data_IF_261893648202
#
_entry.id   IF_261893648202
#
_cell.length_a   1.000
_cell.length_b   1.000
_cell.length_c   1.000
_cell.angle_alpha   90.00
_cell.angle_beta   90.00
_cell.angle_gamma   90.00
#
_symmetry.space_group_name_H-M   'P 1'
#
loop_
_entity.id
_entity.type
_entity.pdbx_description
1 polymer ?
#
# COMPACT_ATOMS: atom_id res chain seq x y z
N UNK A 1 4.24 -18.17 -12.82
CA UNK A 1 5.21 -17.17 -12.48
C UNK A 1 6.62 -17.98 -11.42
N UNK A 2 7.68 -17.52 -11.89
CA UNK A 2 9.03 -17.82 -10.86
C UNK A 2 9.14 -17.18 -10.18
N UNK A 3 9.20 -16.98 -8.85
CA UNK A 3 9.21 -16.35 -7.55
C UNK A 3 10.66 -15.90 -7.68
N UNK A 4 11.02 -14.60 -7.32
CA UNK A 4 12.35 -14.22 -6.83
C UNK A 4 12.31 -14.13 -5.50
N UNK A 5 13.27 -14.95 -5.28
CA UNK A 5 13.80 -15.22 -3.63
C UNK A 5 15.31 -14.53 -3.23
N UNK A 6 15.41 -13.93 -2.32
CA UNK A 6 17.03 -13.55 -1.89
C UNK A 6 16.71 -14.67 -0.78
N UNK A 7 17.86 -15.01 -0.80
CA UNK A 7 18.54 -15.81 0.53
C UNK A 7 19.77 -15.56 0.94
N UNK A 8 19.31 -15.16 2.51
CA UNK A 8 20.74 -15.01 3.11
C UNK A 8 21.10 -16.11 3.84
N UNK A 9 22.72 -16.68 3.63
CA UNK A 9 23.19 -17.73 3.83
C UNK A 9 24.71 -17.95 3.85
N UNK A 10 25.09 -18.15 4.36
CA UNK A 10 26.80 -18.19 4.58
C UNK A 10 27.44 -19.72 3.81
N UNK A 11 26.27 -20.53 3.99
CA UNK A 11 26.61 -22.35 3.78
C UNK A 11 25.86 -22.43 2.60
N UNK A 12 27.01 -23.10 1.90
CA UNK A 12 26.52 -23.53 0.03
C UNK A 12 25.36 -24.58 0.53
N UNK A 13 25.57 -25.57 1.50
CA UNK A 13 24.92 -26.93 1.54
C UNK A 13 23.11 -26.87 1.92
N UNK A 14 23.34 -25.57 2.96
CA UNK A 14 22.26 -25.28 3.46
C UNK A 14 21.76 -24.40 2.63
N UNK A 15 21.90 -23.63 1.87
CA UNK A 15 21.26 -22.89 0.08
C UNK A 15 20.49 -23.92 -0.51
N UNK A 16 22.02 -24.97 -0.73
CA UNK A 16 21.29 -25.86 -1.41
C UNK A 16 19.79 -26.93 -1.16
N UNK A 17 19.70 -26.94 -0.18
CA UNK A 17 18.85 -27.82 1.03
C UNK A 17 17.39 -26.88 1.15
N UNK A 18 17.81 -25.27 1.05
CA UNK A 18 16.66 -24.56 0.97
C UNK A 18 15.48 -24.53 -0.43
N UNK A 19 16.86 -24.23 -1.39
CA UNK A 19 16.54 -24.82 -2.63
C UNK A 19 15.58 -25.86 -3.07
N UNK A 20 16.61 -27.07 -2.85
CA UNK A 20 15.41 -28.20 -2.71
C UNK A 20 14.07 -28.46 -2.06
N UNK A 21 13.92 -28.29 -1.04
CA UNK A 21 12.68 -28.06 -0.20
C UNK A 21 11.56 -27.17 -0.67
N UNK A 22 12.18 -26.36 -1.45
CA UNK A 22 11.28 -24.60 -2.28
C UNK A 22 10.66 -26.09 -3.41
N UNK A 23 11.88 -26.74 -4.17
CA UNK A 23 11.12 -27.04 -5.84
C UNK A 23 10.44 -28.22 -4.88
N UNK A 24 11.24 -29.23 -4.11
CA UNK A 24 10.06 -30.11 -3.76
C UNK A 24 8.64 -30.03 -3.45
N UNK A 25 8.66 -28.52 -2.54
CA UNK A 25 7.03 -27.75 -2.26
C UNK A 25 6.02 -27.37 -3.43
N UNK A 26 6.76 -27.02 -4.70
CA UNK A 26 6.32 -27.04 -5.92
C UNK A 26 6.47 -25.31 -6.53
N UNK A 27 7.36 -25.42 -5.78
CA UNK A 27 7.95 -23.88 -5.76
C UNK A 27 9.19 -23.57 -6.72
N UNK A 28 8.66 -23.05 -8.06
CA UNK A 28 9.24 -22.45 -8.98
C UNK A 28 10.35 -21.13 -8.18
N UNK A 29 11.48 -21.25 -7.90
CA UNK A 29 12.03 -19.79 -7.91
C UNK A 29 13.62 -19.88 -8.17
N UNK A 30 13.80 -18.12 -8.52
CA UNK A 30 15.30 -17.52 -8.72
C UNK A 30 15.66 -17.12 -7.87
N UNK A 31 16.43 -18.23 -7.00
CA UNK A 31 17.23 -17.71 -5.68
C UNK A 31 18.26 -17.44 -5.57
N UNK A 32 18.18 -15.82 -5.32
CA UNK A 32 20.16 -15.38 -5.25
C UNK A 32 20.12 -15.19 -3.93
N UNK A 33 21.83 -15.87 -3.89
CA UNK A 33 22.45 -15.93 -2.32
C UNK A 33 23.30 -14.92 -1.96
N UNK A 34 22.89 -14.16 -0.87
CA UNK A 34 24.13 -12.76 -0.20
C UNK A 34 24.25 -13.77 1.21
N UNK A 35 25.79 -13.49 1.35
CA UNK A 35 26.18 -13.86 3.11
C UNK A 35 26.64 -12.93 3.36
N UNK A 36 26.66 -11.50 3.42
CA UNK A 36 26.87 -10.54 4.09
C UNK A 36 26.01 -9.25 4.15
N UNK A 37 26.00 -8.25 5.16
CA UNK A 37 25.71 -7.35 5.21
C UNK A 37 25.04 -5.98 3.74
N UNK A 38 26.99 -6.05 3.12
CA UNK A 38 26.90 -5.78 2.35
C UNK A 38 26.03 -5.71 0.84
N UNK A 39 26.11 -7.11 0.60
CA UNK A 39 25.48 -8.16 -0.66
C UNK A 39 24.17 -7.40 -0.22
N UNK A 40 23.56 -8.03 0.71
CA UNK A 40 22.35 -7.47 1.05
C UNK A 40 21.95 -6.21 1.08
N UNK A 41 22.66 -5.50 1.38
CA UNK A 41 22.00 -4.15 1.17
C UNK A 41 21.80 -3.72 -0.38
N UNK A 42 22.80 -4.15 -1.53
CA UNK A 42 23.07 -3.95 -2.67
C UNK A 42 21.59 -4.95 -2.62
N UNK A 43 21.61 -5.62 -2.76
CA UNK A 43 20.09 -6.72 -3.42
C UNK A 43 18.95 -6.05 -2.24
N UNK A 44 19.00 -5.26 -1.59
CA UNK A 44 17.60 -4.81 -1.34
C UNK A 44 17.20 -3.63 -2.12
N UNK A 45 17.98 -3.07 -3.63
CA UNK A 45 17.39 -2.52 -4.10
C UNK A 45 16.05 -2.89 -5.19
N UNK A 46 17.19 -4.21 -5.43
CA UNK A 46 15.64 -5.04 -6.44
C UNK A 46 14.44 -5.27 -5.97
N UNK A 47 13.29 -6.06 -6.44
CA UNK A 47 12.29 -6.48 -5.96
C UNK A 47 12.11 -8.16 -5.42
N UNK A 48 11.79 -8.46 -4.57
CA UNK A 48 11.64 -10.16 -4.11
C UNK A 48 10.20 -10.01 -3.66
N UNK A 49 9.70 -11.43 -3.91
CA UNK A 49 8.84 -12.04 -3.05
C UNK A 49 8.38 -12.31 -2.47
N UNK A 50 10.06 -12.69 -1.49
CA UNK A 50 10.48 -13.34 -0.61
C UNK A 50 11.92 -13.59 0.06
N UNK A 51 11.95 -13.14 1.11
CA UNK A 51 13.23 -13.22 1.51
C UNK A 51 13.72 -14.16 2.85
N UNK A 52 14.30 -15.02 2.53
CA UNK A 52 14.90 -16.25 3.27
C UNK A 52 16.45 -15.98 4.12
N UNK A 53 15.92 -16.25 5.70
CA UNK A 53 17.12 -15.94 5.98
C UNK A 53 17.90 -16.60 7.20
N UNK A 54 19.16 -17.05 7.04
CA UNK A 54 19.58 -17.45 8.70
C UNK A 54 19.60 -16.75 9.82
N UNK A 55 19.66 -17.14 10.75
CA UNK A 55 19.47 -16.65 12.07
C UNK A 55 21.28 -16.50 12.13
N UNK A 56 21.98 -17.36 12.36
CA UNK A 56 23.54 -17.35 12.52
C UNK A 56 24.05 -16.63 11.19
N UNK A 57 24.68 -15.93 10.93
CA UNK A 57 25.65 -14.97 9.85
C UNK A 57 27.25 -15.11 10.46
N UNK A 58 28.28 -14.99 10.12
CA UNK A 58 29.16 -14.75 9.89
C UNK A 58 29.58 -13.13 10.53
N UNK A 59 29.72 -12.50 11.33
CA UNK A 59 29.14 -10.97 12.18
C UNK A 59 28.49 -10.46 11.83
N UNK A 60 27.19 -10.92 11.53
CA UNK A 60 25.69 -10.31 11.51
C UNK A 60 24.59 -11.26 11.42
N UNK A 61 23.27 -11.06 12.10
CA UNK A 61 22.45 -12.53 12.09
C UNK A 61 20.72 -11.69 11.16
N UNK A 62 20.12 -12.84 11.24
CA UNK A 62 19.25 -12.83 10.93
C UNK A 62 18.29 -11.97 11.16
N UNK A 63 17.94 -11.68 12.53
CA UNK A 63 17.58 -10.51 13.08
C UNK A 63 17.78 -9.20 12.46
N UNK A 64 19.25 -8.88 12.75
CA UNK A 64 19.51 -7.23 12.31
C UNK A 64 19.18 -7.15 10.60
N UNK A 65 19.27 -8.38 9.95
CA UNK A 65 18.79 -8.60 8.58
C UNK A 65 17.50 -7.99 8.26
N UNK A 66 16.51 -8.19 9.07
CA UNK A 66 15.34 -8.37 9.46
C UNK A 66 14.82 -6.69 9.62
N UNK A 67 15.44 -6.50 10.87
CA UNK A 67 15.18 -4.47 11.23
C UNK A 67 15.91 -3.75 10.13
N UNK A 68 16.74 -4.34 9.28
CA UNK A 68 17.36 -3.41 8.13
C UNK A 68 16.62 -3.34 7.35
N UNK A 69 16.00 -3.82 6.72
CA UNK A 69 14.86 -4.24 5.87
C UNK A 69 13.73 -3.53 5.82
N UNK A 70 13.01 -3.45 7.64
CA UNK A 70 12.04 -2.73 7.84
C UNK A 70 11.67 -1.44 8.34
N UNK A 71 13.29 -1.16 8.34
CA UNK A 71 13.77 0.12 8.66
C UNK A 71 14.07 1.08 7.21
N UNK A 72 13.60 0.33 6.14
CA UNK A 72 13.87 0.92 5.06
C UNK A 72 12.54 0.54 4.13
N UNK A 73 11.93 0.80 5.24
CA UNK A 73 9.87 0.65 4.66
C UNK A 73 9.84 -0.46 3.78
N UNK A 74 10.93 -1.62 3.79
CA UNK A 74 10.58 -2.52 2.63
C UNK A 74 9.68 -3.91 3.67
N UNK A 75 8.72 -3.86 2.99
CA UNK A 75 7.36 -5.07 3.68
C UNK A 75 7.58 -6.20 3.05
N UNK A 76 8.62 -6.82 2.40
CA UNK A 76 8.69 -7.91 1.54
C UNK A 76 8.71 -9.15 2.53
N UNK A 77 7.66 -9.95 2.30
CA UNK A 77 7.77 -11.52 3.13
C UNK A 77 9.19 -12.12 4.05
N UNK A 78 9.29 -12.29 4.77
CA UNK A 78 10.59 -12.46 5.51
C UNK A 78 10.57 -13.80 6.14
N UNK A 79 10.77 -15.01 6.53
CA UNK A 79 11.22 -15.67 7.16
C UNK A 79 12.72 -16.25 7.23
N UNK A 80 12.41 -16.44 8.71
CA UNK A 80 13.78 -16.86 9.70
C UNK A 80 13.87 -18.25 10.00
N UNK A 81 15.44 -18.48 9.49
CA UNK A 81 15.69 -20.26 9.37
C UNK A 81 17.14 -20.10 10.46
N UNK A 82 16.47 -21.54 10.89
CA UNK A 82 17.65 -21.65 11.91
C UNK A 82 17.81 -23.12 12.40
N UNK A 83 19.10 -23.30 12.90
CA UNK A 83 19.71 -24.62 12.96
C UNK A 83 19.66 -24.62 14.51
N UNK A 84 19.37 -24.24 15.52
CA UNK A 84 18.55 -24.53 16.69
C UNK A 84 17.67 -23.90 17.01
N UNK A 85 17.03 -23.94 18.38
CA UNK A 85 15.28 -24.20 18.90
C UNK A 85 16.10 -23.18 19.92
N UNK A 86 15.33 -21.79 19.58
CA UNK A 86 15.08 -20.63 20.32
C UNK A 86 13.90 -19.99 20.21
N UNK A 87 13.35 -20.33 21.07
CA UNK A 87 11.77 -19.94 21.62
C UNK A 87 11.57 -18.47 21.81
N UNK A 88 12.63 -17.97 22.29
CA UNK A 88 13.18 -16.12 22.69
C UNK A 88 13.52 -15.42 20.95
N UNK A 89 14.06 -16.32 20.62
CA UNK A 89 14.32 -15.63 18.64
C UNK A 89 13.32 -16.05 18.11
N UNK A 90 12.35 -16.86 18.30
CA UNK A 90 11.01 -17.16 17.90
C UNK A 90 10.43 -15.55 17.32
N UNK A 91 10.61 -15.41 18.76
CA UNK A 91 9.15 -14.72 19.32
C UNK A 91 10.17 -13.16 19.03
N UNK A 92 10.92 -13.04 18.81
CA UNK A 92 11.50 -11.51 18.52
C UNK A 92 11.32 -11.53 17.15
N UNK A 93 11.63 -12.27 16.19
CA UNK A 93 11.68 -12.60 14.63
C UNK A 93 10.14 -12.35 14.41
N UNK A 94 9.12 -12.65 15.20
CA UNK A 94 7.75 -12.30 14.80
C UNK A 94 7.32 -10.84 15.14
N UNK A 95 8.08 -10.75 16.45
CA UNK A 95 7.58 -9.07 17.11
C UNK A 95 8.34 -7.68 16.14
N UNK A 96 9.19 -8.17 15.60
CA UNK A 96 10.17 -7.39 14.42
C UNK A 96 9.35 -7.91 13.33
N UNK A 97 8.31 -8.59 12.87
CA UNK A 97 7.69 -8.40 11.68
C UNK A 97 8.10 -9.53 10.87
N UNK A 98 9.14 -10.50 10.93
CA UNK A 98 9.07 -12.10 10.42
C UNK A 98 7.52 -12.19 9.73
N UNK A 99 7.68 -13.48 8.95
CA UNK A 99 6.28 -13.84 8.63
C UNK A 99 6.23 -15.38 9.19
N UNK A 100 7.09 -15.97 9.13
CA UNK A 100 7.42 -17.02 10.22
C UNK A 100 8.99 -17.27 10.71
N UNK A 101 9.32 -18.67 11.61
CA UNK A 101 10.62 -19.30 11.86
C UNK A 101 10.24 -20.29 11.61
N UNK A 102 11.39 -21.21 10.78
CA UNK A 102 11.60 -22.57 10.73
C UNK A 102 13.15 -22.61 11.08
N UNK A 103 12.75 -24.16 11.69
CA UNK A 103 14.26 -24.77 12.15
C UNK A 103 14.59 -25.56 10.61
N UNK A 104 16.14 -25.65 10.79
CA UNK A 104 16.43 -26.32 9.66
C UNK A 104 16.56 -27.74 9.24
N UNK A 105 16.06 -28.35 10.96
CA UNK A 105 15.42 -29.61 11.19
C UNK A 105 14.53 -29.74 10.21
N UNK A 106 13.32 -28.75 10.40
CA UNK A 106 11.97 -29.12 9.83
C UNK A 106 11.09 -28.10 8.41
N UNK A 107 12.55 -28.06 7.44
CA UNK A 107 12.05 -27.54 6.04
C UNK A 107 11.09 -27.84 5.64
N UNK A 108 10.51 -29.31 5.81
CA UNK A 108 9.32 -29.95 5.02
C UNK A 108 8.26 -28.31 5.54
N UNK A 109 7.99 -28.03 6.11
CA UNK A 109 6.81 -26.69 6.12
C UNK A 109 7.51 -25.17 5.59
N UNK A 110 8.89 -25.17 4.76
CA UNK A 110 8.77 -24.45 4.30
C UNK A 110 8.68 -23.38 2.96
N UNK A 111 7.82 -24.88 2.42
CA UNK A 111 7.14 -24.00 1.19
C UNK A 111 5.92 -24.12 1.45
N UNK A 112 4.67 -24.07 2.47
CA UNK A 112 3.52 -23.55 2.86
C UNK A 112 3.62 -22.60 3.07
N UNK A 113 4.65 -22.58 4.27
CA UNK A 113 5.06 -21.10 4.90
C UNK A 113 5.53 -19.95 3.66
N UNK A 114 6.46 -20.18 2.89
CA UNK A 114 6.62 -19.12 2.05
C UNK A 114 5.22 -18.63 1.37
N UNK A 115 4.41 -19.70 0.38
CA UNK A 115 3.58 -19.37 0.18
C UNK A 115 2.47 -18.70 0.94
N UNK A 116 2.19 -19.09 2.05
CA UNK A 116 1.04 -18.20 3.01
C UNK A 116 2.01 -16.37 3.12
N UNK A 117 2.57 -16.53 3.47
CA UNK A 117 3.53 -15.78 3.32
C UNK A 117 3.92 -14.66 2.61
N UNK A 118 3.36 -15.11 0.76
CA UNK A 118 3.57 -14.36 -0.24
C UNK A 118 2.12 -13.87 -0.44
N UNK A 119 1.09 -14.60 0.04
CA UNK A 119 -0.33 -14.43 -0.71
C UNK A 119 -0.78 -13.53 0.73
N UNK A 120 -0.52 -13.21 1.58
CA UNK A 120 -0.78 -12.65 2.60
C UNK A 120 -0.17 -11.21 2.12
N UNK A 121 1.12 -11.11 1.95
CA UNK A 121 1.66 -9.88 1.48
C UNK A 121 0.86 -9.14 0.73
N UNK A 122 0.49 -10.24 -0.47
CA UNK A 122 -0.20 -10.13 -2.17
C UNK A 122 -1.06 -9.04 -2.03
N UNK A 123 -2.04 -9.77 -0.72
CA UNK A 123 -3.71 -9.13 -0.14
C UNK A 123 -3.68 -7.72 0.27
N UNK A 124 -2.67 -7.56 1.05
CA UNK A 124 -2.42 -6.44 2.17
C UNK A 124 -2.02 -5.41 1.25
N UNK A 125 -1.04 -5.54 0.33
CA UNK A 125 -0.93 -4.66 -0.87
C UNK A 125 -2.03 -4.44 -1.65
N UNK A 126 -2.62 -5.13 -2.32
CA UNK A 126 -3.85 -4.90 -3.36
C UNK A 126 -4.58 -4.36 -2.31
N UNK A 127 -4.68 -4.55 -0.85
CA UNK A 127 -5.90 -3.31 0.02
C UNK A 127 -5.71 -2.22 0.05
N UNK A 128 -4.29 -2.19 0.25
CA UNK A 128 -3.85 -0.98 0.48
C UNK A 128 -3.60 0.11 -0.60
N UNK A 129 -3.44 -0.58 -1.84
CA UNK A 129 -3.85 0.19 -2.83
C UNK A 129 -5.44 0.96 -3.41
N UNK A 130 -6.10 -0.17 -3.14
CA UNK A 130 -7.56 -0.46 -2.95
C UNK A 130 -8.36 1.04 -2.25
N UNK A 131 -7.74 0.91 -1.20
CA UNK A 131 -8.10 2.46 -0.14
C UNK A 131 -7.62 3.50 -0.43
N UNK A 132 -6.14 3.48 -1.11
CA UNK A 132 -5.84 4.84 -1.55
C UNK A 132 -6.54 5.00 -2.91
N UNK A 133 -6.61 4.27 -3.82
CA UNK A 133 -7.57 4.70 -5.00
C UNK A 133 -8.94 5.39 -4.45
N UNK A 134 -9.71 4.56 -3.71
CA UNK A 134 -10.99 5.13 -3.13
C UNK A 134 -10.72 6.42 -2.41
N UNK A 135 -9.91 6.47 -1.67
CA UNK A 135 -9.60 7.86 -0.72
C UNK A 135 -9.18 9.12 -2.18
N UNK A 136 -8.72 8.98 -2.96
CA UNK A 136 -8.76 9.67 -3.98
C UNK A 136 -10.00 10.37 -4.95
N UNK A 137 -9.94 9.14 -5.05
CA UNK A 137 -11.99 9.15 -6.10
C UNK A 137 -13.12 9.94 -5.23
N UNK A 138 -12.85 9.54 -3.68
CA UNK A 138 -14.06 10.49 -2.68
C UNK A 138 -13.51 12.02 -3.21
N UNK A 139 -12.28 12.33 -2.84
CA UNK A 139 -11.81 13.52 -2.35
C UNK A 139 -12.04 14.15 -4.09
N UNK A 140 -12.05 13.79 -5.31
CA UNK A 140 -12.56 14.01 -6.43
C UNK A 140 -14.19 14.06 -6.65
N UNK A 141 -14.83 13.56 -5.97
CA UNK A 141 -16.15 13.39 -6.14
C UNK A 141 -17.24 15.03 -4.84
N UNK A 142 -15.64 15.01 -4.02
CA UNK A 142 -15.81 16.18 -2.81
C UNK A 142 -15.77 17.26 -3.77
N UNK A 143 -14.85 17.40 -4.60
CA UNK A 143 -14.46 18.67 -5.33
C UNK A 143 -15.57 19.11 -6.36
N UNK A 144 -15.70 18.21 -7.09
CA UNK A 144 -16.43 18.52 -7.84
C UNK A 144 -17.98 18.80 -7.29
N UNK A 145 -18.18 17.99 -6.01
CA UNK A 145 -20.02 18.53 -5.50
C UNK A 145 -19.98 19.75 -5.10
N UNK A 146 -18.34 19.98 -4.45
CA UNK A 146 -18.50 21.84 -4.55
C UNK A 146 -18.70 22.33 -5.50
N UNK A 147 -18.03 22.64 -6.50
CA UNK A 147 -18.04 23.22 -8.00
C UNK A 147 -19.55 23.40 -8.53
N UNK A 148 -19.98 22.02 -8.58
CA UNK A 148 -21.26 21.57 -8.77
C UNK A 148 -22.41 23.08 -7.95
N UNK A 149 -22.24 22.82 -6.45
CA UNK A 149 -22.96 23.63 -5.82
C UNK A 149 -22.64 25.08 -5.94
N UNK A 150 -21.43 25.50 -6.04
CA UNK A 150 -20.91 27.01 -6.46
C UNK A 150 -21.64 27.52 -7.52
N UNK A 151 -21.61 26.57 -8.69
CA UNK A 151 -22.33 26.88 -10.30
C UNK A 151 -24.19 26.84 -9.86
N UNK A 152 -24.36 26.51 -9.09
CA UNK A 152 -25.86 26.52 -8.92
C UNK A 152 -26.21 27.73 -7.97
N UNK A 153 -25.76 28.03 -7.03
CA UNK A 153 -25.49 29.34 -6.21
C UNK A 153 -25.50 30.25 -7.19
N UNK A 154 -24.70 30.42 -8.24
CA UNK A 154 -24.06 31.70 -8.82
C UNK A 154 -25.48 31.79 -10.32
N UNK A 155 -25.85 30.43 -10.36
CA UNK A 155 -27.22 31.00 -11.55
C UNK A 155 -28.43 31.35 -10.99
N UNK A 156 -28.62 31.03 -9.52
CA UNK A 156 -29.61 31.35 -9.29
C UNK A 156 -29.50 32.85 -8.50
N UNK A 157 -28.41 33.06 -8.37
CA UNK A 157 -28.28 34.10 -8.02
C UNK A 157 -28.43 35.24 -9.33
N UNK A 158 -28.06 34.63 -10.55
CA UNK A 158 -27.87 35.69 -11.60
C UNK A 158 -29.81 35.74 -12.08
N UNK A 159 -30.28 34.23 -11.38
CA UNK A 159 -31.90 34.48 -11.72
C UNK A 159 -32.56 35.45 -11.34
N UNK A 160 -32.09 35.44 -9.69
CA UNK A 160 -32.64 36.23 -9.04
C UNK A 160 -32.53 37.76 -9.62
N UNK A 161 -31.93 38.23 -9.36
CA UNK A 161 -31.20 39.68 -10.18
C UNK A 161 -32.02 39.82 -11.56
N UNK A 162 -32.34 39.15 -12.65
CA UNK A 162 -32.83 39.30 -14.01
C UNK A 162 -34.21 39.60 -13.34
N UNK A 163 -35.20 38.67 -12.99
CA UNK A 163 -36.33 38.50 -12.01
C UNK A 163 -36.48 39.97 -11.48
N UNK A 164 -35.51 40.50 -11.06
CA UNK A 164 -35.87 41.83 -9.72
C UNK A 164 -35.75 42.90 -10.96
N UNK A 165 -34.72 42.74 -11.71
CA UNK A 165 -34.80 43.84 -12.78
C UNK A 165 -35.73 44.00 -13.98
N UNK A 166 -36.40 43.06 -14.33
CA UNK A 166 -37.74 42.75 -15.12
C UNK A 166 -39.23 42.99 -14.59
N UNK A 167 -39.00 42.76 -13.29
CA UNK A 167 -40.35 42.98 -12.53
C UNK A 167 -40.69 44.51 -11.99
N UNK A 168 -39.01 45.15 -10.94
CA UNK A 168 -39.01 46.10 -10.60
C UNK A 168 -38.72 47.30 -11.80
N UNK A 169 -38.41 47.08 -12.98
CA UNK A 169 -38.60 47.52 -14.25
C UNK A 169 -40.00 48.04 -14.49
N UNK A 170 -40.84 46.67 -14.82
CA UNK A 170 -42.44 46.65 -14.93
C UNK A 170 -43.00 47.99 -13.93
N UNK A 171 -42.71 47.17 -12.95
CA UNK A 171 -43.95 48.43 -11.70
C UNK A 171 -43.48 49.57 -11.80
N UNK A 172 -42.24 49.92 -11.96
CA UNK A 172 -41.69 51.13 -11.51
C UNK A 172 -42.37 51.99 -13.31
N UNK A 173 -42.45 51.32 -14.07
CA UNK A 173 -43.14 52.01 -15.51
C UNK A 173 -45.02 52.02 -15.18
N UNK A 174 -45.30 51.15 -14.72
CA UNK A 174 -46.79 51.30 -14.33
C UNK A 174 -47.20 52.36 -13.44
N UNK A 175 -46.08 52.62 -12.06
CA UNK A 175 -46.34 53.53 -11.58
C UNK A 175 -46.22 54.55 -12.05
N UNK A 176 -45.31 55.05 -12.80
CA UNK A 176 -45.34 56.21 -13.34
C UNK A 176 -46.77 56.45 -14.61
N UNK A 177 -46.90 55.22 -15.29
CA UNK A 177 -48.29 55.66 -15.91
C UNK A 177 -49.23 55.97 -15.33
N UNK A 178 -49.72 55.10 -13.91
CA UNK A 178 -50.52 55.54 -12.98
C UNK A 178 -50.88 56.91 -12.37
N UNK A 179 -49.79 57.67 -12.32
CA UNK A 179 -49.04 59.12 -11.66
C UNK A 179 -49.81 59.68 -12.73
N UNK A 180 -49.05 59.84 -14.05
CA UNK A 180 -49.33 60.20 -15.15
C UNK A 180 -50.87 60.74 -15.48
N UNK A 181 -51.75 59.70 -15.37
CA UNK A 181 -53.01 59.36 -15.67
C UNK A 181 -53.94 60.15 -13.97
N UNK A 182 -53.49 59.94 -13.34
CA UNK A 182 -54.48 60.46 -11.88
C UNK A 182 -53.55 62.10 -11.75
N UNK A 183 -52.56 62.93 -12.71
CA UNK A 183 -52.18 63.63 -12.88
C UNK A 183 -53.14 64.78 -13.63
N UNK A 184 -53.47 64.12 -14.96
CA UNK A 184 -54.34 64.51 -15.81
C UNK A 184 -55.24 64.16 -16.52
N UNK A 185 -56.20 63.58 -15.25
CA UNK A 185 -57.54 63.30 -15.41
C UNK A 185 -58.46 64.27 -15.09
N UNK A 186 -59.37 64.50 -15.17
CA UNK A 186 -60.29 66.01 -15.29
C UNK A 186 -61.12 65.26 -13.86
#
# INVERSE_FOLDING_TARGET
PTLRVLHLEDNDADHALVVAHLRRGGIQADVHRVDNEADLTDALYDDWDLILSDYNLPGYSGLAALDKIRSMGKLVPFILVSGEIGEDIAVQAMRNGANDYLLKSNLARLAPAALLAIEANRTRIAKQQADLALSHSRQQLRELAQHLQASIEQERAAIAREIHDDVGGGLTAVKFDLSWILRHSP
#
